data_IF_095878276262
#
_entry.id   IF_095878276262
#
_cell.length_a   1.000
_cell.length_b   1.000
_cell.length_c   1.000
_cell.angle_alpha   90.00
_cell.angle_beta   90.00
_cell.angle_gamma   90.00
#
_symmetry.space_group_name_H-M   'P 1'
#
loop_
_entity.id
_entity.type
_entity.pdbx_description
1 polymer ?
#
# COMPACT_ATOMS: atom_id res chain seq x y z
N UNK A 1 4.65 20.18 21.83
CA UNK A 1 4.29 18.66 22.37
C UNK A 1 4.66 18.26 21.04
N UNK A 2 6.16 18.25 20.65
CA UNK A 2 6.25 17.30 19.84
C UNK A 2 7.72 15.88 20.09
N UNK A 3 8.17 15.89 21.09
CA UNK A 3 8.65 15.25 21.74
C UNK A 3 8.18 13.40 22.18
N UNK A 4 7.40 13.32 22.30
CA UNK A 4 6.45 11.77 22.30
C UNK A 4 6.21 10.98 21.29
N UNK A 5 6.64 11.90 19.84
CA UNK A 5 6.00 10.81 18.36
C UNK A 5 7.28 10.21 17.93
N UNK A 6 8.68 11.12 17.48
CA UNK A 6 9.98 10.43 17.70
C UNK A 6 10.17 9.28 18.26
N UNK A 7 9.60 8.87 19.30
CA UNK A 7 10.03 7.94 20.09
C UNK A 7 9.51 6.55 19.88
N UNK A 8 8.04 6.65 19.06
CA UNK A 8 7.28 5.58 19.03
C UNK A 8 7.81 4.76 17.81
N UNK A 9 8.04 5.79 16.37
CA UNK A 9 8.73 5.66 15.28
C UNK A 9 10.16 4.77 15.94
N UNK A 10 11.04 5.54 16.39
CA UNK A 10 12.50 4.65 16.78
C UNK A 10 11.93 2.93 17.64
N UNK A 11 10.77 3.19 18.34
CA UNK A 11 10.54 2.16 18.62
C UNK A 11 10.10 0.78 17.77
N UNK A 12 9.28 1.22 16.56
CA UNK A 12 8.97 0.17 16.37
C UNK A 12 10.06 -0.09 14.67
N UNK A 13 10.74 0.77 14.92
CA UNK A 13 12.06 0.06 13.71
C UNK A 13 13.47 -0.19 14.75
N UNK A 14 13.24 -0.36 16.21
CA UNK A 14 14.08 -0.57 17.01
C UNK A 14 13.66 -2.42 16.92
N UNK A 15 12.55 -3.00 16.14
CA UNK A 15 11.99 -4.33 16.25
C UNK A 15 12.90 -5.27 15.68
N UNK A 16 13.52 -6.47 16.53
CA UNK A 16 14.25 -7.08 16.45
C UNK A 16 14.04 -8.76 15.25
N UNK A 17 12.59 -8.85 15.15
CA UNK A 17 11.93 -9.78 14.43
C UNK A 17 10.57 -9.44 13.84
N UNK A 18 9.69 -10.20 12.81
CA UNK A 18 8.68 -9.86 12.77
C UNK A 18 7.67 -10.03 13.37
N UNK A 19 7.47 -10.89 14.93
CA UNK A 19 6.40 -11.10 15.27
C UNK A 19 6.65 -10.31 16.49
N UNK A 20 7.91 -9.48 16.85
CA UNK A 20 7.35 -8.28 17.27
C UNK A 20 7.13 -7.12 17.12
N UNK A 21 7.37 -6.94 14.85
CA UNK A 21 7.31 -5.88 14.28
C UNK A 21 5.74 -5.32 14.41
N UNK A 22 4.74 -6.90 14.07
CA UNK A 22 3.76 -6.94 13.99
C UNK A 22 3.12 -6.57 15.06
N UNK A 23 3.58 -7.11 16.66
CA UNK A 23 2.68 -6.73 18.09
C UNK A 23 2.85 -5.07 18.09
N UNK A 24 3.68 -4.41 17.46
CA UNK A 24 4.31 -2.89 17.62
C UNK A 24 3.31 -2.38 16.13
N UNK A 25 2.95 -2.58 14.83
CA UNK A 25 2.45 -2.15 14.19
C UNK A 25 0.49 -2.05 14.72
N UNK A 26 0.56 -3.56 15.34
CA UNK A 26 -1.56 -3.79 16.34
C UNK A 26 -1.30 -2.69 16.74
N UNK A 27 -0.73 -2.23 18.19
CA UNK A 27 -0.79 -1.04 19.01
C UNK A 27 -0.50 0.27 18.47
N UNK A 28 0.42 0.47 17.51
CA UNK A 28 0.18 1.63 16.75
C UNK A 28 -0.62 2.32 15.92
N UNK A 29 -1.54 0.71 14.97
CA UNK A 29 -2.94 1.33 14.83
C UNK A 29 -3.41 2.51 14.65
N UNK A 30 -4.04 2.63 15.96
CA UNK A 30 -5.16 3.27 16.45
C UNK A 30 -4.71 4.81 15.96
N UNK A 31 -3.25 4.87 16.10
CA UNK A 31 -3.09 6.54 16.16
C UNK A 31 -1.91 6.99 14.74
N UNK A 32 -1.39 5.80 14.46
CA UNK A 32 -1.17 5.51 12.89
C UNK A 32 -0.98 6.79 11.86
N UNK A 33 -2.43 7.22 11.13
CA UNK A 33 -2.59 8.01 10.74
C UNK A 33 -2.84 9.05 10.61
N UNK A 34 -2.59 9.72 12.13
CA UNK A 34 -2.66 10.91 12.54
C UNK A 34 -1.07 11.40 12.59
N UNK A 35 -0.54 10.20 13.46
CA UNK A 35 1.08 10.65 13.30
C UNK A 35 1.83 10.77 12.21
N UNK A 36 1.48 10.07 11.05
CA UNK A 36 1.97 9.84 9.68
C UNK A 36 1.63 11.12 8.66
N UNK A 37 0.71 11.75 8.85
CA UNK A 37 -0.14 12.91 8.05
C UNK A 37 0.70 14.47 8.60
N UNK A 38 -0.02 14.41 10.06
CA UNK A 38 0.46 15.96 10.70
C UNK A 38 2.35 15.36 11.34
N UNK A 39 2.70 14.56 11.74
CA UNK A 39 4.39 14.67 12.34
C UNK A 39 5.48 14.42 11.09
N UNK A 40 5.25 14.09 10.15
CA UNK A 40 6.16 12.90 8.76
C UNK A 40 5.93 13.76 7.68
N UNK A 41 4.60 13.89 7.53
CA UNK A 41 4.26 14.96 6.10
C UNK A 41 4.63 13.42 4.72
N UNK A 42 4.16 12.54 5.12
CA UNK A 42 4.09 11.47 4.22
C UNK A 42 2.99 11.67 3.77
N UNK A 43 3.58 12.13 2.14
CA UNK A 43 3.20 12.34 1.09
C UNK A 43 2.70 11.03 0.26
N UNK A 44 3.70 10.33 0.01
CA UNK A 44 3.72 9.01 -0.53
C UNK A 44 2.52 8.41 -1.15
N UNK A 45 1.54 8.26 -0.67
CA UNK A 45 0.32 7.48 -1.23
C UNK A 45 -0.38 9.01 -2.64
N UNK A 46 -0.27 9.55 -1.42
CA UNK A 46 -1.09 10.94 -2.40
C UNK A 46 0.43 11.21 -3.92
N UNK A 47 1.33 11.60 -3.35
CA UNK A 47 2.41 11.75 -4.44
C UNK A 47 2.48 10.11 -5.57
N UNK A 48 2.87 9.46 -5.24
CA UNK A 48 2.78 8.24 -6.42
C UNK A 48 0.72 8.03 -6.93
N UNK A 49 -0.25 8.44 -6.40
CA UNK A 49 -1.18 8.49 -7.07
C UNK A 49 -1.82 9.77 -7.84
N UNK A 50 -0.97 10.76 -7.20
CA UNK A 50 -1.14 12.05 -8.29
C UNK A 50 -0.04 12.18 -9.38
N UNK A 51 0.87 11.01 -9.21
CA UNK A 51 1.57 10.86 -10.46
C UNK A 51 1.08 10.08 -11.61
N UNK A 52 0.20 8.57 -10.69
CA UNK A 52 -0.01 7.70 -10.79
C UNK A 52 -1.32 8.38 -12.55
N UNK A 53 -2.20 8.76 -11.90
CA UNK A 53 -3.31 10.00 -12.38
C UNK A 53 -2.90 10.64 -13.86
N UNK A 54 -1.72 10.89 -13.72
CA UNK A 54 -1.25 11.51 -15.28
C UNK A 54 -1.33 10.69 -16.05
N UNK A 55 -1.16 9.41 -16.24
CA UNK A 55 -0.82 8.42 -16.97
C UNK A 55 -2.18 7.72 -17.75
N UNK A 56 -3.32 7.51 -16.34
CA UNK A 56 -4.25 6.65 -16.39
C UNK A 56 -5.69 7.40 -16.03
N UNK A 57 -6.92 6.81 -16.36
CA UNK A 57 -7.99 7.61 -16.20
C UNK A 57 -8.85 7.18 -15.01
N UNK A 58 -9.72 7.72 -14.79
CA UNK A 58 -10.76 7.36 -13.49
C UNK A 58 -11.19 6.13 -13.70
N UNK A 59 -11.67 5.81 -14.74
CA UNK A 59 -12.42 4.49 -15.18
C UNK A 59 -11.34 2.96 -15.45
N UNK A 60 -10.00 3.38 -15.35
CA UNK A 60 -8.75 2.10 -15.18
C UNK A 60 -8.92 0.79 -14.24
N UNK A 61 -8.52 0.01 -14.22
CA UNK A 61 -8.79 -1.09 -13.08
C UNK A 61 -7.17 -1.19 -12.21
N UNK A 62 -7.32 -0.72 -11.44
CA UNK A 62 -6.20 -0.26 -10.83
C UNK A 62 -6.27 -1.63 -9.40
N UNK A 63 -4.49 -1.97 -9.29
CA UNK A 63 -4.24 -3.03 -8.14
C UNK A 63 -3.71 -1.83 -7.40
N UNK A 64 -3.72 -2.02 -5.93
CA UNK A 64 -2.78 -1.42 -4.70
C UNK A 64 -2.73 -2.45 -4.00
N UNK A 65 -1.40 -2.85 -4.31
CA UNK A 65 -0.53 -3.92 -4.21
C UNK A 65 0.63 -3.64 -3.02
N UNK A 66 -0.39 -4.42 -1.23
CA UNK A 66 0.16 -4.08 -0.47
C UNK A 66 -0.58 -2.70 0.28
N UNK A 67 -1.74 -3.15 -0.13
CA UNK A 67 -2.66 -1.84 0.60
C UNK A 67 -2.74 -1.13 1.73
N UNK A 68 -2.12 -1.44 2.60
CA UNK A 68 -2.42 -1.57 4.18
C UNK A 68 -3.79 -0.97 4.66
N UNK A 69 -3.85 0.37 5.18
CA UNK A 69 -4.62 0.28 5.95
C UNK A 69 -5.57 1.69 5.03
N UNK A 70 -5.02 1.23 3.52
CA UNK A 70 -6.27 2.32 2.54
C UNK A 70 -5.89 3.62 1.97
N UNK A 71 -4.44 4.06 2.69
CA UNK A 71 -4.25 5.32 2.28
C UNK A 71 -3.78 5.87 0.87
N UNK A 72 -3.67 4.71 -0.19
CA UNK A 72 -3.22 4.50 -1.88
C UNK A 72 -4.70 4.97 -2.27
N UNK A 73 -5.56 4.00 -1.51
CA UNK A 73 -6.81 3.81 -2.60
C UNK A 73 -7.64 5.02 -2.02
N UNK A 74 -7.64 5.70 -0.58
CA UNK A 74 -8.07 6.66 -0.69
C UNK A 74 -7.86 8.23 -1.59
N UNK A 75 -6.69 8.46 -1.84
CA UNK A 75 -5.77 9.30 -2.18
C UNK A 75 -5.96 8.98 -4.42
N UNK A 76 -6.32 7.74 -4.86
CA UNK A 76 -7.24 7.35 -5.83
C UNK A 76 -8.56 8.19 -5.72
N UNK A 77 -9.23 7.45 -5.05
CA UNK A 77 -10.71 7.93 -4.70
C UNK A 77 -11.13 9.40 -5.02
N UNK A 78 -10.56 9.64 -4.35
CA UNK A 78 -10.18 11.40 -4.26
C UNK A 78 -9.75 12.12 -5.64
N UNK A 79 -9.50 11.48 -6.45
CA UNK A 79 -9.29 11.70 -8.24
C UNK A 79 -10.37 11.32 -9.20
N UNK A 80 -10.85 10.72 -8.49
CA UNK A 80 -12.33 9.90 -8.94
C UNK A 80 -12.37 8.77 -9.83
N UNK A 81 -11.18 7.75 -8.89
CA UNK A 81 -11.19 6.44 -9.55
C UNK A 81 -11.84 5.61 -8.93
N UNK A 82 -12.94 4.23 -9.55
CA UNK A 82 -13.66 3.78 -8.88
C UNK A 82 -12.99 2.60 -9.07
N UNK A 83 -11.94 1.57 -9.70
CA UNK A 83 -12.67 0.52 -9.64
C UNK A 83 -10.91 0.11 -9.15
N UNK A 84 -11.00 -0.05 -7.92
CA UNK A 84 -9.57 -0.39 -7.13
C UNK A 84 -9.62 -1.56 -6.29
N UNK A 85 -9.09 -2.44 -6.70
CA UNK A 85 -8.98 -3.28 -6.03
C UNK A 85 -7.37 -3.30 -5.11
N UNK A 86 -7.52 -3.68 -3.75
CA UNK A 86 -6.68 -3.76 -3.15
C UNK A 86 -6.27 -5.03 -1.81
N UNK A 87 -4.53 -5.44 -2.15
CA UNK A 87 -4.63 -6.64 -1.44
C UNK A 87 -3.27 -6.44 -0.24
N UNK A 88 -3.24 -7.04 0.86
CA UNK A 88 -2.58 -7.00 1.42
C UNK A 88 -1.97 -8.37 2.17
N UNK A 89 -1.14 -8.84 2.92
CA UNK A 89 -0.83 -9.87 3.64
C UNK A 89 -1.38 -9.82 5.05
N UNK A 90 -1.72 -8.95 5.40
CA UNK A 90 -2.24 -8.54 6.97
C UNK A 90 -4.10 -8.36 6.90
N UNK A 91 -4.68 -9.02 6.96
CA UNK A 91 -6.22 -9.27 7.31
C UNK A 91 -6.57 -8.08 8.38
N UNK A 92 -5.73 -7.59 9.55
CA UNK A 92 -6.21 -6.52 10.20
C UNK A 92 -6.17 -5.56 9.45
N UNK A 93 -5.28 -5.27 8.34
CA UNK A 93 -5.28 -4.16 7.70
C UNK A 93 -6.20 -4.01 6.62
N UNK A 94 -6.40 -4.80 6.28
CA UNK A 94 -7.69 -5.33 4.86
C UNK A 94 -9.00 -4.32 5.65
N UNK A 95 -9.26 -5.30 6.83
CA UNK A 95 -10.66 -4.61 7.98
C UNK A 95 -10.21 -3.28 8.49
N UNK A 96 -8.99 -2.56 7.93
CA UNK A 96 -8.77 -0.86 8.20
C UNK A 96 -9.51 -0.05 6.33
N UNK A 97 -8.72 -0.88 5.46
CA UNK A 97 -8.95 -0.63 4.22
C UNK A 97 -10.14 -0.26 4.03
N UNK A 98 -11.28 -1.77 4.27
CA UNK A 98 -12.41 -1.97 4.00
C UNK A 98 -13.31 -0.35 4.39
N UNK A 99 -13.13 -0.38 5.62
CA UNK A 99 -13.84 0.81 6.30
C UNK A 99 -13.60 2.15 5.83
N UNK A 100 -12.67 2.60 4.83
CA UNK A 100 -12.46 3.57 4.23
C UNK A 100 -13.67 3.73 2.79
N UNK A 101 -14.47 2.63 2.65
CA UNK A 101 -15.55 2.52 1.30
C UNK A 101 -14.88 2.37 0.01
N UNK A 102 -13.43 2.65 -0.14
CA UNK A 102 -12.84 2.81 -1.55
C UNK A 102 -12.85 2.17 -2.66
N UNK A 103 -11.77 0.92 -1.71
CA UNK A 103 -12.16 -0.44 -2.86
C UNK A 103 -13.21 -1.45 -3.30
N UNK A 104 -13.30 -1.37 -4.34
CA UNK A 104 -14.21 -2.53 -4.71
C UNK A 104 -13.98 -4.39 -4.41
N UNK A 105 -12.94 -4.77 -4.41
CA UNK A 105 -12.43 -5.39 -3.78
C UNK A 105 -11.14 -5.50 -3.01
N UNK A 106 -11.29 -6.06 -2.48
CA UNK A 106 -10.03 -6.31 -1.18
C UNK A 106 -9.28 -8.05 -1.21
N UNK A 107 -8.28 -8.35 -1.12
CA UNK A 107 -7.73 -9.70 -1.09
C UNK A 107 -7.21 -9.56 -0.28
N UNK A 108 -6.82 -10.72 0.69
CA UNK A 108 -5.43 -11.28 1.12
C UNK A 108 -4.55 -12.07 0.64
N UNK A 109 -2.99 -11.19 0.32
CA UNK A 109 -2.11 -12.46 -0.94
C UNK A 109 -0.47 -11.68 0.20
N UNK A 110 0.27 -12.47 -0.26
CA UNK A 110 1.52 -11.71 -0.03
C UNK A 110 2.30 -11.87 -1.49
N UNK A 111 3.04 -10.33 -1.23
CA UNK A 111 3.87 -9.60 -2.56
C UNK A 111 4.99 -10.55 -2.62
N UNK A 112 5.09 -11.46 -3.84
CA UNK A 112 6.76 -12.22 -3.56
C UNK A 112 5.77 -13.84 -3.56
N UNK A 113 4.81 -13.63 -3.35
CA UNK A 113 3.93 -15.42 -3.67
C UNK A 113 3.55 -15.44 -5.30
N UNK A 114 3.03 -16.42 -5.70
CA UNK A 114 1.63 -16.39 -7.08
C UNK A 114 0.59 -15.71 -6.28
N UNK A 115 0.26 -14.65 -6.99
CA UNK A 115 -1.11 -13.68 -6.94
C UNK A 115 -2.18 -15.05 -7.57
N UNK A 116 -3.42 -14.64 -7.15
CA UNK A 116 -4.98 -15.14 -7.54
C UNK A 116 -5.29 -14.50 -8.64
N UNK A 117 -4.89 -13.70 -9.23
CA UNK A 117 -5.16 -12.77 -10.32
C UNK A 117 -4.53 -13.46 -11.72
N UNK A 118 -5.31 -13.52 -12.83
CA UNK A 118 -5.17 -13.54 -13.98
C UNK A 118 -4.25 -12.95 -14.75
N UNK A 119 -3.07 -13.21 -15.75
CA UNK A 119 -2.32 -12.00 -16.36
C UNK A 119 -2.98 -11.21 -17.40
N UNK A 120 -2.41 -9.86 -17.18
CA UNK A 120 -2.90 -9.25 -17.57
C UNK A 120 -4.31 -8.33 -17.59
N UNK A 121 -4.21 -8.40 -16.46
CA UNK A 121 -5.62 -7.82 -15.79
C UNK A 121 -5.70 -6.49 -15.56
N UNK A 122 -4.86 -5.91 -14.58
CA UNK A 122 -4.73 -4.84 -14.04
C UNK A 122 -4.35 -3.26 -15.53
N UNK A 123 -5.13 -2.65 -15.58
CA UNK A 123 -4.38 -1.50 -16.33
C UNK A 123 -3.63 -0.66 -15.63
N UNK A 124 -3.12 -1.06 -14.38
CA UNK A 124 -2.19 -0.05 -13.45
C UNK A 124 -1.83 -0.70 -11.99
N UNK A 125 -0.52 -0.79 -11.65
CA UNK A 125 -0.41 -1.51 -10.19
C UNK A 125 0.13 -0.58 -9.65
N UNK A 126 0.12 -0.27 -8.34
CA UNK A 126 0.57 0.99 -7.49
C UNK A 126 0.72 0.06 -5.99
N UNK A 127 2.44 0.29 -5.71
CA UNK A 127 2.74 -0.22 -4.28
C UNK A 127 3.33 0.95 -3.75
N UNK A 128 2.74 1.56 -2.65
CA UNK A 128 3.54 2.35 -1.99
C UNK A 128 3.69 1.65 -0.72
N UNK A 129 4.81 2.00 -0.30
CA UNK A 129 5.87 1.62 1.76
C UNK A 129 5.51 0.26 1.79
N UNK A 130 5.88 -0.62 0.66
CA UNK A 130 5.39 -1.61 1.31
C UNK A 130 7.10 -2.54 0.17
N UNK A 131 7.91 -2.28 -0.99
CA UNK A 131 9.19 -1.93 -0.74
C UNK A 131 10.19 -1.71 0.23
N UNK A 132 10.69 -2.90 1.00
CA UNK A 132 11.79 -2.99 1.91
C UNK A 132 12.71 -3.87 2.41
N UNK A 133 13.78 -3.78 2.92
CA UNK A 133 14.43 -4.14 3.11
C UNK A 133 13.95 -5.72 4.09
N UNK A 134 13.62 -7.00 3.10
CA UNK A 134 13.52 -8.26 3.86
C UNK A 134 11.81 -8.24 3.46
N UNK A 135 11.30 -7.63 2.44
CA UNK A 135 10.25 -7.81 2.59
C UNK A 135 9.80 -7.38 0.83
N UNK A 136 8.94 -8.65 0.46
CA UNK A 136 8.87 -7.97 -1.30
C UNK A 136 9.80 -8.25 -2.06
N UNK A 137 10.42 -9.56 -2.18
CA UNK A 137 12.39 -9.06 -2.99
C UNK A 137 11.83 -9.04 -4.34
N UNK A 138 13.01 -9.12 -4.87
CA UNK A 138 12.35 -8.51 -6.52
C UNK A 138 12.23 -9.53 -7.11
N UNK A 139 11.72 -10.93 -6.81
CA UNK A 139 10.83 -11.57 -7.63
C UNK A 139 8.94 -11.12 -7.22
N UNK A 140 8.89 -10.21 -6.35
CA UNK A 140 7.83 -9.23 -6.41
C UNK A 140 7.28 -9.05 -8.04
N UNK A 141 8.37 -8.77 -8.18
CA UNK A 141 7.94 -7.79 -9.36
C UNK A 141 8.04 -8.51 -10.94
N UNK A 142 8.27 -10.38 -10.79
CA UNK A 142 7.30 -11.26 -11.95
C UNK A 142 5.72 -11.41 -12.04
N UNK A 143 5.75 -11.29 -10.53
CA UNK A 143 4.19 -11.00 -10.40
C UNK A 143 2.88 -9.98 -10.73
N UNK A 144 3.76 -8.15 -10.17
CA UNK A 144 2.99 -7.70 -10.80
C UNK A 144 3.32 -7.31 -12.10
N UNK A 145 4.37 -7.33 -13.10
CA UNK A 145 4.49 -7.61 -14.25
C UNK A 145 3.56 -8.35 -15.04
N UNK A 146 3.37 -9.78 -14.46
CA UNK A 146 2.53 -10.21 -14.95
C UNK A 146 0.66 -10.08 -15.29
N UNK A 147 0.42 -9.79 -13.87
CA UNK A 147 -1.12 -9.13 -13.79
C UNK A 147 -1.17 -7.72 -14.42
N UNK A 148 -0.37 -7.49 -14.62
CA UNK A 148 0.05 -5.63 -15.40
C UNK A 148 -0.41 -6.01 -17.03
N UNK A 149 -1.21 -5.61 -17.55
CA UNK A 149 -1.90 -5.67 -18.87
C UNK A 149 -0.45 -4.84 -19.69
N UNK A 150 -0.27 -5.09 -21.00
CA UNK A 150 0.86 -4.77 -21.82
C UNK A 150 0.58 -3.44 -21.95
N UNK A 151 1.40 -2.51 -21.99
CA UNK A 151 1.30 -1.24 -21.94
C UNK A 151 0.58 -0.36 -20.56
N UNK A 152 0.28 -1.47 -19.09
CA UNK A 152 -0.10 -0.92 -18.21
C UNK A 152 1.47 0.01 -17.52
N UNK A 153 0.81 0.23 -16.29
CA UNK A 153 1.88 1.24 -15.09
C UNK A 153 2.08 0.54 -14.06
N UNK A 154 2.92 0.43 -14.03
CA UNK A 154 3.80 -0.12 -12.58
C UNK A 154 4.19 1.31 -11.62
N UNK A 155 3.81 1.37 -10.98
CA UNK A 155 3.98 2.71 -9.91
C UNK A 155 4.12 2.41 -8.89
N UNK A 156 5.68 2.37 -7.95
CA UNK A 156 6.03 1.91 -6.86
C UNK A 156 7.06 2.80 -6.16
N UNK A 157 7.22 3.00 -4.81
CA UNK A 157 8.17 3.76 -4.05
C UNK A 157 8.81 2.70 -3.15
N UNK A 158 10.34 2.87 -3.45
CA UNK A 158 11.47 2.63 -2.80
C UNK A 158 12.01 3.50 -1.74
N UNK A 159 12.37 2.83 -0.58
CA UNK A 159 13.11 3.31 0.35
C UNK A 159 14.91 3.10 0.25
N UNK A 160 15.72 4.15 0.05
CA UNK A 160 16.76 3.23 -0.11
C UNK A 160 17.68 3.92 1.22
#
# INVERSE_FOLDING_TARGET
MPEQNQNRVQWVYSSRNNSELTIRYDEWSKDYDKDLIEDFGWTAPKTAADFLAKHIGPDSLVLDAGAGTGLVGMALAAQGFQNLTGMDMSRGMLDQADQKGVYARLDQMTLGESLEYDSSVFDAVISVGVMTLGHATPASFDELVRITKPNGYIVFTIRT
#
